data_IF_805900994730
#
_entry.id   IF_805900994730
#
_cell.length_a   1.000
_cell.length_b   1.000
_cell.length_c   1.000
_cell.angle_alpha   90.00
_cell.angle_beta   90.00
_cell.angle_gamma   90.00
#
_symmetry.space_group_name_H-M   'P 1'
#
loop_
_entity.id
_entity.type
_entity.pdbx_description
1 polymer ?
#
# COMPACT_ATOMS: atom_id res chain seq x y z
N UNK A 1 -12.11 32.06 42.54
CA UNK A 1 -12.01 32.54 40.84
C UNK A 1 -10.58 32.07 40.59
N UNK A 2 -8.99 31.86 41.04
CA UNK A 2 -8.36 31.49 40.65
C UNK A 2 -7.57 30.07 40.72
N UNK A 3 -8.49 29.13 41.09
CA UNK A 3 -8.41 27.63 41.43
C UNK A 3 -9.12 26.99 40.11
N UNK A 4 -10.08 27.35 39.45
CA UNK A 4 -11.06 26.81 38.44
C UNK A 4 -10.28 27.29 37.22
N UNK A 5 -9.62 28.28 37.01
CA UNK A 5 -8.42 29.02 35.41
C UNK A 5 -7.31 27.75 35.98
N UNK A 6 -6.89 27.01 36.97
CA UNK A 6 -5.50 26.09 36.98
C UNK A 6 -5.95 24.65 36.10
N UNK A 7 -7.38 23.94 36.74
CA UNK A 7 -7.67 23.20 36.36
C UNK A 7 -7.65 22.89 34.61
N UNK A 8 -8.51 23.98 34.77
CA UNK A 8 -8.63 24.48 33.20
C UNK A 8 -7.69 24.88 31.91
N UNK A 9 -6.57 24.86 32.25
CA UNK A 9 -4.90 24.78 31.89
C UNK A 9 -4.34 23.38 31.59
N UNK A 10 -4.43 22.96 33.06
CA UNK A 10 -4.22 21.10 32.72
C UNK A 10 -4.38 20.48 31.99
N UNK A 11 -5.80 20.96 32.06
CA UNK A 11 -6.76 19.98 31.35
C UNK A 11 -6.02 20.31 29.73
N UNK A 12 -6.14 21.54 29.10
CA UNK A 12 -5.66 21.79 27.96
C UNK A 12 -4.38 21.45 27.72
N UNK A 13 -3.83 21.57 28.60
CA UNK A 13 -2.23 21.03 28.53
C UNK A 13 -1.98 19.55 28.25
N UNK A 14 -3.03 18.33 28.94
CA UNK A 14 -2.82 17.20 28.80
C UNK A 14 -3.56 16.60 27.19
N UNK A 15 -4.62 17.67 27.00
CA UNK A 15 -5.31 17.48 25.42
C UNK A 15 -3.80 17.89 24.67
N UNK A 16 -3.22 18.64 24.58
CA UNK A 16 -2.36 19.12 23.97
C UNK A 16 -1.52 17.85 23.87
N UNK A 17 -0.57 17.67 24.95
CA UNK A 17 -0.21 16.52 25.12
C UNK A 17 -0.35 15.64 24.52
N UNK A 18 -1.68 15.00 24.41
CA UNK A 18 -2.48 13.93 23.71
C UNK A 18 -2.23 13.98 22.58
N UNK A 19 -2.61 15.38 21.69
CA UNK A 19 -2.18 15.83 20.28
C UNK A 19 -0.65 15.51 19.43
N UNK A 20 0.25 16.01 20.53
CA UNK A 20 1.79 16.10 20.10
C UNK A 20 2.84 15.15 19.44
N UNK A 21 1.72 14.10 20.69
CA UNK A 21 2.03 12.42 21.05
C UNK A 21 1.57 11.75 19.41
N UNK A 22 0.79 12.05 18.95
CA UNK A 22 0.33 11.61 17.54
C UNK A 22 1.12 11.73 16.74
N UNK A 23 2.25 12.36 16.33
CA UNK A 23 2.94 12.20 14.89
C UNK A 23 4.38 11.87 15.02
N UNK A 24 4.07 10.48 14.87
CA UNK A 24 5.09 9.37 14.44
C UNK A 24 4.44 8.43 14.50
N UNK A 25 3.86 7.86 14.55
CA UNK A 25 3.17 6.19 13.71
C UNK A 25 4.08 5.86 13.18
N UNK A 26 4.94 5.19 12.45
CA UNK A 26 5.37 4.69 11.97
C UNK A 26 4.32 4.20 11.08
N UNK A 27 4.28 4.41 9.99
CA UNK A 27 3.25 4.43 8.90
C UNK A 27 3.23 2.42 8.58
N UNK A 28 2.45 1.94 9.13
CA UNK A 28 2.75 0.24 8.33
C UNK A 28 2.30 0.18 7.25
N UNK A 29 2.82 -0.80 6.73
CA UNK A 29 2.83 -1.21 5.52
C UNK A 29 2.20 -2.70 5.55
N UNK A 30 0.48 -2.70 5.21
CA UNK A 30 0.35 -3.84 4.91
C UNK A 30 0.53 -4.87 3.73
N UNK A 31 0.77 -5.99 3.94
CA UNK A 31 1.05 -6.77 2.57
C UNK A 31 1.21 -7.71 2.43
N UNK A 32 0.25 -8.58 0.87
CA UNK A 32 -0.16 -9.32 1.05
C UNK A 32 0.83 -10.53 -0.34
N UNK A 33 1.11 -11.17 0.06
CA UNK A 33 2.89 -12.01 -0.81
C UNK A 33 2.60 -13.12 -1.35
N UNK A 34 2.29 -13.43 -2.70
CA UNK A 34 2.70 -14.96 -2.65
C UNK A 34 3.94 -15.81 -3.76
N UNK A 35 4.86 -16.64 -2.95
CA UNK A 35 5.59 -16.96 -3.65
C UNK A 35 5.19 -17.53 -5.24
N UNK A 36 5.93 -16.97 -5.97
CA UNK A 36 6.39 -17.19 -7.19
C UNK A 36 6.66 -18.60 -7.66
N UNK A 37 5.79 -19.40 -8.53
CA UNK A 37 5.86 -20.62 -8.64
C UNK A 37 7.03 -21.57 -9.51
N UNK A 38 7.27 -20.71 -10.54
CA UNK A 38 8.81 -21.28 -10.98
C UNK A 38 10.38 -21.06 -10.17
N UNK A 39 10.18 -19.47 -9.16
CA UNK A 39 11.54 -19.14 -8.40
C UNK A 39 11.15 -19.92 -7.22
N UNK A 40 9.78 -20.28 -6.81
CA UNK A 40 9.42 -20.51 -5.10
C UNK A 40 10.10 -19.17 -4.62
N UNK A 41 10.23 -17.53 -4.66
CA UNK A 41 10.53 -16.70 -3.60
C UNK A 41 9.20 -15.67 -3.74
N UNK A 42 9.32 -14.98 -2.52
CA UNK A 42 8.05 -14.12 -2.75
C UNK A 42 9.14 -12.93 -2.45
N UNK A 43 9.23 -12.09 -3.53
CA UNK A 43 10.12 -10.74 -3.42
C UNK A 43 10.09 -9.97 -2.72
N UNK A 44 8.33 -9.36 -2.87
CA UNK A 44 8.14 -8.25 -1.75
C UNK A 44 8.31 -8.62 -0.26
N UNK A 45 7.99 -9.58 0.59
CA UNK A 45 8.32 -9.93 1.91
C UNK A 45 10.07 -9.46 2.06
N UNK A 46 10.91 -10.52 1.19
CA UNK A 46 12.11 -10.15 0.94
C UNK A 46 12.83 -9.34 0.86
N UNK A 47 12.45 -7.98 0.12
CA UNK A 47 12.44 -6.96 0.03
C UNK A 47 12.71 -5.94 1.25
N UNK A 48 11.54 -6.20 1.71
CA UNK A 48 11.13 -5.41 2.67
C UNK A 48 12.05 -5.66 4.21
N UNK A 49 12.34 -7.04 4.02
CA UNK A 49 12.97 -8.00 5.11
C UNK A 49 14.74 -7.10 4.87
N UNK A 50 15.38 -7.21 3.71
CA UNK A 50 16.74 -6.66 3.55
C UNK A 50 16.87 -4.72 3.56
N UNK A 51 15.79 -4.10 3.50
CA UNK A 51 15.61 -2.67 3.62
C UNK A 51 15.52 -2.77 5.38
N UNK A 52 14.91 -3.65 6.46
CA UNK A 52 14.59 -3.53 7.64
C UNK A 52 12.99 -2.50 7.58
N UNK A 53 12.23 -2.90 6.57
CA UNK A 53 10.74 -1.90 7.18
C UNK A 53 9.97 -3.10 7.61
N UNK A 54 9.15 -2.66 8.47
CA UNK A 54 8.42 -3.17 9.23
C UNK A 54 7.18 -2.90 8.49
N UNK A 55 6.56 -4.43 8.34
CA UNK A 55 5.16 -4.29 7.69
C UNK A 55 4.17 -5.47 8.52
N UNK A 56 3.06 -5.38 8.25
CA UNK A 56 1.92 -6.57 8.86
C UNK A 56 2.05 -7.30 7.39
N UNK A 57 2.14 -8.49 8.03
CA UNK A 57 1.61 -9.88 6.59
C UNK A 57 -0.02 -9.97 6.69
N UNK A 58 -0.74 -9.46 5.82
CA UNK A 58 -1.87 -9.99 5.65
C UNK A 58 -2.50 -11.49 5.16
N UNK A 59 -1.50 -11.76 4.33
CA UNK A 59 -1.77 -12.93 3.62
C UNK A 59 -2.28 -13.93 3.87
N UNK A 60 -2.35 -14.86 5.06
CA UNK A 60 -2.91 -15.76 5.35
C UNK A 60 -4.40 -15.07 6.14
N UNK A 61 -4.79 -14.22 6.26
CA UNK A 61 -6.01 -13.33 6.79
C UNK A 61 -6.67 -13.36 5.43
N UNK A 62 -6.10 -13.02 4.91
CA UNK A 62 -6.68 -13.10 3.23
C UNK A 62 -6.95 -14.23 2.34
N UNK A 63 -6.39 -14.91 2.98
CA UNK A 63 -6.24 -16.54 2.55
C UNK A 63 -7.55 -17.32 2.85
N UNK A 64 -7.73 -16.41 4.27
CA UNK A 64 -8.83 -16.77 4.69
C UNK A 64 -10.04 -16.34 4.91
N UNK A 65 -10.48 -15.36 3.34
CA UNK A 65 -11.57 -14.78 3.01
C UNK A 65 -11.82 -13.31 3.75
N UNK A 66 -10.51 -13.21 5.18
CA UNK A 66 -10.97 -11.36 5.44
C UNK A 66 -9.78 -10.59 5.47
N UNK A 67 -10.00 -9.18 5.02
CA UNK A 67 -9.02 -8.25 4.77
C UNK A 67 -9.57 -7.24 5.80
N UNK A 68 -8.76 -6.84 6.59
CA UNK A 68 -9.17 -6.00 7.65
C UNK A 68 -7.80 -4.95 8.36
N UNK A 69 -7.78 -3.42 7.49
CA UNK A 69 -6.48 -2.73 7.88
C UNK A 69 -7.00 -2.19 9.31
N UNK A 70 -5.52 -1.81 9.65
CA UNK A 70 -5.49 -0.88 11.07
C UNK A 70 -5.22 0.19 11.04
N UNK A 71 -6.05 1.25 11.66
CA UNK A 71 -5.47 2.89 11.27
C UNK A 71 -4.44 3.33 11.35
N UNK A 72 -3.46 2.43 11.67
CA UNK A 72 -1.82 3.04 11.11
C UNK A 72 -1.39 2.71 9.93
N UNK A 73 -2.59 1.46 9.06
CA UNK A 73 -2.01 1.71 7.98
C UNK A 73 -2.46 2.58 7.03
N UNK A 74 -1.29 2.53 6.01
CA UNK A 74 -1.55 3.66 5.12
C UNK A 74 -1.15 3.41 3.26
N UNK A 75 -0.22 2.06 3.32
CA UNK A 75 0.35 1.53 2.19
C UNK A 75 -0.34 -0.11 2.31
N UNK A 76 -1.09 -0.62 1.47
CA UNK A 76 -1.09 -2.11 1.34
C UNK A 76 -0.36 -2.26 0.01
N UNK A 77 0.45 -3.43 0.15
CA UNK A 77 1.37 -3.73 -1.43
C UNK A 77 1.09 -5.22 -1.81
N UNK A 78 0.25 -5.39 -2.30
CA UNK A 78 0.12 -6.39 -3.03
C UNK A 78 1.39 -6.82 -4.03
N UNK A 79 1.99 -7.82 -3.53
CA UNK A 79 3.34 -8.65 -4.23
C UNK A 79 3.01 -9.48 -5.41
N UNK A 80 4.02 -9.26 -6.53
CA UNK A 80 3.95 -9.99 -7.72
C UNK A 80 3.23 -11.34 -7.96
N UNK A 81 2.88 -11.96 -8.53
CA UNK A 81 1.81 -12.80 -8.51
C UNK A 81 1.00 -13.28 -7.82
N UNK A 82 0.54 -12.29 -6.83
CA UNK A 82 -0.19 -12.93 -6.17
C UNK A 82 -1.62 -13.71 -6.71
N UNK A 83 -2.03 -12.91 -7.73
CA UNK A 83 -2.86 -13.84 -8.38
C UNK A 83 -3.13 -15.07 -8.85
N UNK A 84 -2.10 -15.98 -8.97
CA UNK A 84 -1.89 -17.16 -9.00
C UNK A 84 -2.04 -17.85 -7.48
N UNK A 85 -2.13 -17.66 -6.59
CA UNK A 85 -3.06 -18.31 -5.72
C UNK A 85 -4.98 -18.26 -5.98
N UNK A 86 -5.37 -18.84 -6.13
CA UNK A 86 -7.04 -18.57 -6.78
C UNK A 86 -7.67 -18.04 -5.53
N UNK A 87 -7.34 -18.43 -4.42
CA UNK A 87 -7.87 -18.34 -2.70
C UNK A 87 -7.33 -16.51 -2.50
N UNK A 88 -5.60 -16.07 -3.12
CA UNK A 88 -5.80 -14.89 -2.56
C UNK A 88 -6.59 -13.69 -3.84
N UNK A 89 -7.11 -14.35 -5.12
CA UNK A 89 -7.40 -13.83 -5.60
C UNK A 89 -8.95 -13.92 -5.55
N UNK A 90 -9.81 -14.50 -5.26
CA UNK A 90 -11.11 -14.46 -5.04
C UNK A 90 -11.12 -13.82 -3.98
N UNK A 91 -10.61 -13.74 -2.44
CA UNK A 91 -10.46 -12.91 -1.63
C UNK A 91 -10.38 -11.28 -1.77
N UNK A 92 -9.37 -11.22 -2.68
CA UNK A 92 -9.28 -9.47 -2.96
C UNK A 92 -10.40 -9.05 -3.28
N UNK A 93 -11.23 -9.92 -4.99
CA UNK A 93 -12.24 -9.72 -4.86
C UNK A 93 -13.69 -9.11 -3.67
N UNK A 94 -13.59 -10.47 -3.37
CA UNK A 94 -14.76 -10.27 -2.16
C UNK A 94 -14.21 -9.38 -1.03
N UNK A 95 -13.10 -8.44 -0.74
CA UNK A 95 -13.30 -7.94 -0.15
C UNK A 95 -12.83 -6.24 -0.91
N UNK A 96 -13.11 -6.32 -2.04
CA UNK A 96 -13.35 -4.98 -2.59
C UNK A 96 -13.79 -3.66 -2.02
N UNK A 97 -14.66 -3.71 -1.46
CA UNK A 97 -15.12 -2.55 -0.61
C UNK A 97 -14.17 -2.34 0.48
N UNK A 98 -13.68 -3.28 1.20
CA UNK A 98 -12.79 -2.80 2.11
C UNK A 98 -11.19 -2.73 1.63
N UNK A 99 -10.50 -2.53 0.38
CA UNK A 99 -9.82 -1.55 -0.49
C UNK A 99 -10.16 -0.50 -0.65
N UNK A 100 -11.82 -0.52 -0.99
CA UNK A 100 -11.88 0.95 -1.64
C UNK A 100 -12.09 1.82 -0.81
N UNK A 101 -12.70 1.49 0.90
CA UNK A 101 -12.94 2.02 1.70
C UNK A 101 -11.51 2.73 2.48
N UNK A 102 -10.50 1.95 2.29
CA UNK A 102 -9.27 2.10 2.68
C UNK A 102 -8.57 3.35 1.66
N UNK A 103 -8.87 3.00 0.67
CA UNK A 103 -8.13 4.37 -0.19
C UNK A 103 -9.33 5.73 0.04
N UNK A 104 -10.18 5.48 -0.03
CA UNK A 104 -11.10 6.75 0.73
C UNK A 104 -10.70 7.36 2.09
N UNK A 105 -10.15 6.66 2.73
CA UNK A 105 -9.62 7.09 3.87
C UNK A 105 -8.00 7.46 3.95
N UNK A 106 -7.79 7.53 2.76
CA UNK A 106 -6.29 8.13 2.29
C UNK A 106 -5.20 7.18 2.33
N UNK A 107 -5.77 6.03 2.15
CA UNK A 107 -4.56 4.61 2.03
C UNK A 107 -4.00 4.52 0.78
N UNK A 108 -3.20 4.14 0.13
CA UNK A 108 -2.68 3.99 -0.75
C UNK A 108 -3.00 2.18 -1.37
N UNK A 109 -2.86 1.92 -2.33
CA UNK A 109 -2.51 0.40 -2.95
C UNK A 109 -1.43 0.52 -4.33
N UNK A 110 -0.36 -0.29 -3.76
CA UNK A 110 0.50 -0.79 -4.93
C UNK A 110 0.30 -2.19 -5.68
N UNK A 111 -0.71 -2.20 -6.80
CA UNK A 111 -0.40 -3.55 -7.16
C UNK A 111 0.35 -3.48 -8.42
N UNK A 112 1.79 -3.97 -8.67
CA UNK A 112 2.12 -4.13 -9.47
C UNK A 112 1.81 -5.36 -10.98
N UNK A 113 2.12 -4.81 -12.20
CA UNK A 113 1.37 -5.36 -13.50
C UNK A 113 1.45 -7.23 -13.32
N UNK A 114 2.67 -7.59 -12.46
CA UNK A 114 2.70 -8.99 -12.25
C UNK A 114 1.85 -9.54 -11.11
N UNK A 115 0.73 -8.78 -10.48
CA UNK A 115 0.31 -9.13 -9.52
C UNK A 115 -1.50 -9.55 -9.94
N UNK A 116 -1.44 -8.74 -10.57
CA UNK A 116 -2.85 -8.76 -11.90
C UNK A 116 -2.75 -10.08 -12.78
N UNK A 117 -2.02 -10.38 -13.23
CA UNK A 117 -1.36 -11.14 -14.42
C UNK A 117 -2.56 -12.07 -14.70
N UNK A 118 -3.73 -12.61 -14.09
CA UNK A 118 -4.94 -13.61 -13.69
C UNK A 118 -5.98 -12.54 -14.32
N UNK A 119 -6.26 -11.34 -14.34
CA UNK A 119 -7.27 -10.84 -14.22
C UNK A 119 -7.63 -9.94 -15.66
N UNK A 120 -8.84 -10.03 -15.80
CA UNK A 120 -8.74 -8.98 -17.21
C UNK A 120 -9.31 -7.24 -16.47
N UNK A 121 -9.90 -7.35 -15.47
CA UNK A 121 -9.07 -5.80 -14.66
C UNK A 121 -9.44 -6.05 -13.31
N UNK A 122 -9.05 -4.89 -12.50
CA UNK A 122 -9.02 -4.51 -11.00
C UNK A 122 -10.29 -4.31 -10.87
N UNK A 123 -11.09 -4.79 -9.95
CA UNK A 123 -12.52 -4.48 -9.57
C UNK A 123 -12.84 -3.40 -8.51
N UNK A 124 -11.77 -3.26 -7.53
CA UNK A 124 -11.82 -2.43 -6.49
C UNK A 124 -11.26 -0.96 -7.13
N UNK A 125 -11.02 -0.92 -8.12
CA UNK A 125 -10.61 0.77 -8.39
C UNK A 125 -12.04 1.54 -7.97
N UNK A 126 -11.76 2.66 -7.61
CA UNK A 126 -12.64 3.82 -7.56
C UNK A 126 -13.59 4.00 -9.33
N UNK A 127 -14.53 4.37 -8.81
CA UNK A 127 -15.61 4.76 -10.38
C UNK A 127 -14.85 5.91 -11.13
N UNK A 128 -15.18 5.62 -12.49
CA UNK A 128 -14.28 6.31 -13.64
C UNK A 128 -12.73 5.69 -13.44
N UNK A 129 -12.59 5.12 -13.14
CA UNK A 129 -10.72 4.48 -12.88
C UNK A 129 -10.78 3.15 -13.60
N UNK A 130 -10.15 3.21 -14.55
CA UNK A 130 -10.18 1.59 -15.25
C UNK A 130 -8.71 1.33 -15.48
N UNK A 131 -8.00 0.11 -15.02
CA UNK A 131 -6.96 -0.67 -15.40
C UNK A 131 -7.02 -1.61 -16.73
N UNK A 132 -6.67 -1.80 -17.63
CA UNK A 132 -6.81 -2.57 -18.51
C UNK A 132 -5.47 -3.16 -19.40
N UNK A 133 -5.38 -4.54 -19.18
CA UNK A 133 -4.05 -5.05 -19.44
C UNK A 133 -4.22 -4.68 -21.10
N UNK A 134 -2.82 -4.22 -21.47
CA UNK A 134 -2.96 -3.45 -23.30
C UNK A 134 -1.60 -4.36 -23.35
N UNK A 135 -1.66 -5.75 -23.90
CA UNK A 135 -0.38 -6.69 -24.43
C UNK A 135 0.77 -6.69 -25.39
N UNK A 136 0.91 -5.31 -25.70
CA UNK A 136 2.02 -4.75 -26.60
C UNK A 136 2.78 -4.38 -25.32
N UNK A 137 4.32 -4.83 -25.12
CA UNK A 137 5.49 -4.83 -24.97
C UNK A 137 5.99 -3.62 -25.88
N UNK A 138 6.13 -2.33 -24.78
CA UNK A 138 7.07 -1.53 -25.21
C UNK A 138 7.86 -1.45 -25.14
N UNK A 139 9.08 -1.06 -26.05
CA UNK A 139 10.36 -0.55 -24.92
C UNK A 139 10.33 1.08 -25.02
N UNK A 140 9.66 1.62 -25.42
CA UNK A 140 9.81 3.28 -25.58
C UNK A 140 8.69 3.58 -24.58
N UNK A 141 9.26 4.10 -23.20
CA UNK A 141 8.82 4.86 -22.56
C UNK A 141 9.07 6.49 -22.04
N UNK A 142 7.65 7.29 -21.80
CA UNK A 142 7.99 8.24 -22.27
C UNK A 142 7.57 9.06 -20.90
N UNK A 143 8.77 9.46 -20.13
CA UNK A 143 8.56 10.20 -19.01
C UNK A 143 7.70 11.75 -19.22
N UNK A 144 6.48 11.56 -18.55
CA UNK A 144 5.86 12.75 -18.57
C UNK A 144 5.94 14.05 -17.88
N UNK A 145 6.35 13.77 -16.67
CA UNK A 145 6.91 14.40 -15.22
C UNK A 145 7.81 14.09 -14.71
N UNK A 146 8.98 14.43 -15.14
CA UNK A 146 10.61 13.96 -14.94
C UNK A 146 11.15 14.39 -13.51
N UNK A 147 10.12 15.26 -13.16
CA UNK A 147 9.99 16.50 -11.56
C UNK A 147 9.88 15.28 -10.90
N UNK A 148 8.17 15.05 -10.85
CA UNK A 148 7.48 14.40 -9.96
C UNK A 148 8.29 13.46 -8.81
N UNK A 149 7.48 13.85 -7.75
CA UNK A 149 8.47 13.55 -6.50
C UNK A 149 8.66 11.75 -6.35
N UNK A 150 7.98 11.09 -6.86
CA UNK A 150 7.96 9.57 -7.34
C UNK A 150 9.68 9.47 -7.79
N UNK A 151 10.03 10.11 -8.70
CA UNK A 151 11.70 9.82 -9.03
C UNK A 151 12.14 11.35 -8.61
N UNK A 152 11.70 12.15 -7.60
CA UNK A 152 12.49 12.84 -7.20
C UNK A 152 13.23 12.64 -5.59
N UNK A 153 12.19 12.05 -5.35
CA UNK A 153 12.95 11.63 -3.60
C UNK A 153 12.18 10.28 -3.19
N UNK A 154 12.36 9.63 -2.00
CA UNK A 154 13.64 10.45 -1.83
C UNK A 154 15.05 10.10 -1.70
N UNK A 155 14.84 9.20 -3.14
CA UNK A 155 16.52 9.24 -3.96
C UNK A 155 15.63 9.86 -5.93
N UNK A 156 16.52 10.67 -5.98
CA UNK A 156 16.85 11.40 -7.71
C UNK A 156 16.74 10.19 -8.78
N UNK A 157 15.94 9.60 -9.19
CA UNK A 157 15.89 9.19 -11.06
C UNK A 157 16.17 10.01 -11.72
N UNK A 158 17.98 9.61 -12.47
CA UNK A 158 17.87 10.90 -13.88
C UNK A 158 17.75 9.84 -14.94
N UNK A 159 17.82 10.68 -16.46
CA UNK A 159 17.99 9.44 -17.51
C UNK A 159 18.67 8.28 -17.45
N UNK A 160 19.79 8.09 -16.41
CA UNK A 160 20.47 6.17 -16.88
C UNK A 160 19.29 6.04 -15.71
N UNK A 161 18.77 5.85 -14.95
CA UNK A 161 17.60 4.97 -14.71
C UNK A 161 16.43 4.88 -15.47
N UNK A 162 16.21 5.25 -16.39
CA UNK A 162 15.23 4.98 -16.88
C UNK A 162 15.47 4.69 -18.48
N UNK A 163 16.67 4.47 -18.35
CA UNK A 163 17.50 3.91 -20.10
C UNK A 163 18.03 2.50 -19.75
N UNK A 164 16.52 1.22 -20.16
CA UNK A 164 16.98 -0.06 -20.29
C UNK A 164 17.70 -0.72 -21.42
#
# INVERSE_FOLDING_TARGET
MKFQRRVYSILFLFLLYGFLMKSDAAQKIAVVDFADQWTQVDALRQTLDEFKVQYDDLTKDIENGKLKFEVEHKLFFIGSMTTNNPKLHQSLDDNAQEIKDFVKNGGIVIEPTQADQNEANVDWLPNGLQCIRSDRDSKDFKILKADHSLFAAPNKMGKKEFQG
#
